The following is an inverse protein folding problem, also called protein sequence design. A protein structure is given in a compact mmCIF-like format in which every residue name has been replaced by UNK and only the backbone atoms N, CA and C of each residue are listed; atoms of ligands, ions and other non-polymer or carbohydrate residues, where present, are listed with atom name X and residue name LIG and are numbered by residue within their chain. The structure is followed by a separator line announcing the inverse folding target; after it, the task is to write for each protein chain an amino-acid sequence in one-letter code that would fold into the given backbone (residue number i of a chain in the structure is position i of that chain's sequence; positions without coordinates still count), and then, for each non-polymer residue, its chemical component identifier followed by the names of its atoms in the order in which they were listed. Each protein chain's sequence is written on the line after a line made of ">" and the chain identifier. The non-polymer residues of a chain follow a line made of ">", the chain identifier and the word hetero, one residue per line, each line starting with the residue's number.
data_IF_084666312227
#
_entry.id   IF_084666312227
#
_cell.length_a   1.000
_cell.length_b   1.000
_cell.length_c   1.000
_cell.angle_alpha   90.00
_cell.angle_beta   90.00
_cell.angle_gamma   90.00
#
_symmetry.space_group_name_H-M   'P 1'
#
loop_
_entity.id
_entity.type
_entity.pdbx_description
1 polymer ?
#
# COMPACT_ATOMS: atom_id res chain seq x y z
N UNK A 1 -19.56 12.04 8.05
CA UNK A 1 -20.01 12.98 7.03
C UNK A 1 -21.34 12.80 6.28
N UNK A 2 -21.74 11.42 5.79
CA UNK A 2 -23.29 11.86 5.51
C UNK A 2 -24.13 12.52 6.48
N UNK A 3 -24.44 12.07 7.86
CA UNK A 3 -25.14 13.04 8.20
C UNK A 3 -25.34 14.62 8.87
N UNK A 4 -23.94 14.89 8.41
CA UNK A 4 -24.02 16.51 8.03
C UNK A 4 -24.55 17.07 6.65
N UNK A 5 -24.03 15.89 5.74
CA UNK A 5 -24.24 16.71 4.08
C UNK A 5 -25.71 16.36 3.71
N UNK A 6 -26.60 15.37 4.19
CA UNK A 6 -27.68 15.02 3.96
C UNK A 6 -28.80 16.08 4.22
N UNK A 7 -29.22 16.81 5.18
CA UNK A 7 -30.29 17.99 5.59
C UNK A 7 -30.03 18.71 4.58
N UNK A 8 -28.76 19.22 4.09
CA UNK A 8 -29.01 20.23 3.12
C UNK A 8 -29.11 19.96 1.35
N UNK A 9 -28.92 18.68 1.51
CA UNK A 9 -28.99 17.47 0.20
C UNK A 9 -30.61 17.90 -0.40
N UNK A 10 -31.29 17.16 1.20
CA UNK A 10 -32.79 17.22 0.94
C UNK A 10 -33.74 18.70 1.22
N UNK A 11 -33.02 19.40 1.52
CA UNK A 11 -33.92 20.73 1.89
C UNK A 11 -32.98 21.80 0.05
N UNK A 12 -32.81 21.13 -0.47
CA UNK A 12 -32.16 22.00 -1.81
C UNK A 12 -31.07 23.14 -1.67
N UNK A 13 -30.63 22.77 -0.22
CA UNK A 13 -29.12 24.09 -0.20
C UNK A 13 -27.88 23.88 0.13
N UNK A 14 -27.88 22.29 -0.41
CA UNK A 14 -26.12 22.03 -0.43
C UNK A 14 -25.57 22.78 -1.92
N UNK A 15 -24.42 23.35 -1.18
CA UNK A 15 -23.35 24.22 -2.20
C UNK A 15 -22.66 22.90 -3.12
N UNK A 16 -22.78 22.73 -4.67
CA UNK A 16 -21.99 22.38 -5.44
C UNK A 16 -21.20 22.69 -5.89
N UNK A 17 -19.58 21.87 -5.79
CA UNK A 17 -18.56 22.32 -6.77
C UNK A 17 -18.03 21.38 -7.51
N UNK A 18 -18.16 21.98 -8.57
CA UNK A 18 -17.32 21.67 -10.21
C UNK A 18 -15.67 20.98 -9.40
N UNK A 19 -15.46 19.57 -9.49
CA UNK A 19 -14.36 19.33 -9.29
C UNK A 19 -12.96 19.33 -10.47
N UNK A 20 -11.94 19.99 -10.42
CA UNK A 20 -10.74 19.71 -11.45
C UNK A 20 -10.29 18.54 -11.86
N UNK A 21 -11.04 17.66 -12.90
CA UNK A 21 -10.49 16.97 -13.31
C UNK A 21 -8.77 17.06 -14.00
N UNK A 22 -8.42 17.92 -14.03
CA UNK A 22 -6.80 17.94 -14.17
C UNK A 22 -6.11 17.18 -12.61
N UNK A 23 -6.44 17.62 -12.31
CA UNK A 23 -5.62 17.52 -11.00
C UNK A 23 -6.36 16.09 -10.24
N UNK A 24 -7.33 15.45 -10.69
CA UNK A 24 -7.42 14.42 -10.37
C UNK A 24 -7.05 12.92 -11.00
N UNK A 25 -7.04 11.74 -10.56
CA UNK A 25 -6.72 10.70 -11.18
C UNK A 25 -7.76 9.73 -10.79
N UNK A 26 -7.01 8.51 -11.87
CA UNK A 26 -8.14 7.40 -11.86
C UNK A 26 -7.26 6.04 -11.71
N UNK A 27 -8.08 5.02 -11.09
CA UNK A 27 -7.07 3.87 -10.64
C UNK A 27 -8.09 2.61 -10.93
N UNK A 28 -7.71 1.91 -11.44
CA UNK A 28 -8.45 0.29 -11.92
C UNK A 28 -8.67 -0.41 -10.67
N UNK A 29 -8.96 -1.43 -10.95
CA UNK A 29 -9.81 -3.09 -9.92
C UNK A 29 -8.16 -3.37 -10.08
N UNK A 30 -8.06 -3.79 -8.15
CA UNK A 30 -6.27 -4.51 -8.71
C UNK A 30 -6.99 -5.76 -8.61
N UNK A 31 -5.75 -6.56 -8.91
CA UNK A 31 -5.75 -7.50 -9.23
C UNK A 31 -4.84 -8.32 -8.11
N UNK A 32 -4.88 -9.50 -8.24
CA UNK A 32 -4.05 -10.65 -7.14
C UNK A 32 -2.46 -10.42 -7.46
N UNK A 33 -1.85 -10.10 -8.53
CA UNK A 33 -0.68 -9.88 -9.04
C UNK A 33 -0.12 -8.43 -8.87
N UNK A 34 -1.03 -7.25 -8.21
CA UNK A 34 -0.76 -5.80 -7.43
C UNK A 34 -0.16 -6.09 -6.10
N UNK A 35 -0.54 -7.23 -5.20
CA UNK A 35 -0.01 -7.55 -4.52
C UNK A 35 1.72 -8.37 -4.08
N UNK A 36 2.00 -8.26 -5.77
CA UNK A 36 3.25 -9.10 -5.53
C UNK A 36 4.56 -7.93 -5.52
N UNK A 37 5.79 -8.03 -4.34
CA UNK A 37 6.75 -7.67 -3.67
C UNK A 37 7.91 -7.45 -5.15
N UNK A 38 7.92 -6.37 -5.53
CA UNK A 38 9.33 -5.58 -6.21
C UNK A 38 9.95 -5.40 -5.44
N UNK A 39 10.98 -6.33 -5.11
CA UNK A 39 12.24 -5.75 -4.02
C UNK A 39 13.04 -4.85 -4.75
N UNK A 40 13.37 -4.68 -6.00
CA UNK A 40 13.88 -3.84 -6.47
C UNK A 40 13.38 -1.99 -6.10
N UNK A 41 12.35 -2.27 -5.89
CA UNK A 41 11.25 -0.69 -5.03
C UNK A 41 12.29 -0.03 -3.88
N UNK A 42 12.03 1.13 -3.65
CA UNK A 42 12.80 1.93 -1.82
C UNK A 42 11.79 0.72 -1.15
N UNK A 43 12.10 0.81 -0.24
CA UNK A 43 11.70 0.02 1.13
C UNK A 43 10.54 1.10 1.55
N UNK A 44 10.17 2.08 1.34
CA UNK A 44 9.13 2.55 1.68
C UNK A 44 8.14 2.34 1.09
N UNK A 45 8.02 1.82 -0.16
CA UNK A 45 7.28 1.91 -1.14
C UNK A 45 6.54 0.26 -0.88
N UNK A 46 7.39 -0.72 -0.61
CA UNK A 46 7.20 -2.26 0.09
C UNK A 46 6.64 -2.08 0.89
N UNK A 47 6.92 -1.18 2.03
CA UNK A 47 6.37 -0.94 3.30
C UNK A 47 4.70 -0.61 3.21
N UNK A 48 4.76 0.66 1.97
CA UNK A 48 3.07 1.08 2.16
C UNK A 48 2.53 -0.14 1.25
N UNK A 49 3.35 -0.73 0.18
CA UNK A 49 2.20 -2.22 -0.33
C UNK A 49 1.54 -2.84 1.07
N UNK A 50 2.55 -3.44 1.27
CA UNK A 50 2.34 -4.10 2.52
C UNK A 50 0.99 -3.74 3.73
N UNK A 51 1.28 -2.48 3.67
CA UNK A 51 -0.03 -2.04 4.33
C UNK A 51 -1.23 -2.12 4.08
N UNK A 52 -0.96 -1.60 2.70
CA UNK A 52 -2.26 -1.19 1.83
C UNK A 52 -3.18 -2.49 1.23
N UNK A 53 -2.44 -3.88 1.82
CA UNK A 53 -3.32 -5.40 1.33
C UNK A 53 -2.91 -6.10 2.45
N UNK A 54 -2.83 -5.54 4.12
CA UNK A 54 -2.67 -5.94 4.85
C UNK A 54 -4.23 -6.79 5.34
N UNK A 55 -4.43 -7.93 6.42
CA UNK A 55 -5.62 -8.46 6.64
C UNK A 55 -6.45 -7.31 7.13
N UNK A 56 -7.64 -7.63 6.72
CA UNK A 56 -8.68 -8.79 6.01
C UNK A 56 -8.09 -8.98 4.62
N UNK A 57 -7.24 -8.09 4.11
CA UNK A 57 -7.10 -8.38 2.12
C UNK A 57 -5.90 -9.43 2.51
N UNK A 58 -5.76 -9.60 0.97
CA UNK A 58 -5.29 -10.74 0.62
C UNK A 58 -3.62 -11.14 1.25
N UNK A 59 -3.08 -9.91 1.47
CA UNK A 59 -1.46 -9.65 1.95
C UNK A 59 -0.68 -9.64 1.24
N UNK A 60 0.50 -8.99 0.93
CA UNK A 60 1.42 -8.61 0.24
C UNK A 60 2.19 -9.91 -0.17
N UNK A 61 2.85 -10.76 -1.23
CA UNK A 61 3.51 -11.71 -1.62
C UNK A 61 4.59 -11.42 -2.28
N UNK A 62 5.37 -12.87 -2.15
CA UNK A 62 7.13 -13.11 -2.66
C UNK A 62 7.03 -14.38 -2.41
N UNK A 63 8.37 -14.78 -3.35
CA UNK A 63 9.00 -16.29 -3.52
C UNK A 63 9.92 -16.02 -2.50
N UNK A 64 10.08 -17.54 -1.62
CA UNK A 64 11.21 -17.74 -1.21
C UNK A 64 11.84 -19.01 -1.32
N UNK A 65 12.67 -19.25 -2.12
CA UNK A 65 13.38 -20.30 -2.33
C UNK A 65 11.94 -20.83 -3.57
N UNK A 66 10.99 -21.76 -3.40
CA UNK A 66 10.44 -22.59 -4.45
C UNK A 66 8.66 -22.59 -3.83
N UNK A 67 8.80 -21.47 -2.15
CA UNK A 67 7.58 -21.22 -1.54
C UNK A 67 7.28 -19.79 -2.23
N UNK A 68 6.06 -19.69 -2.17
CA UNK A 68 5.25 -17.95 -2.23
C UNK A 68 4.96 -17.92 -0.71
N UNK A 69 5.53 -17.13 -0.23
CA UNK A 69 5.36 -16.49 1.17
C UNK A 69 4.17 -15.03 1.36
N UNK A 70 3.37 -14.84 2.06
CA UNK A 70 3.00 -13.66 2.64
C UNK A 70 3.61 -12.49 3.51
N UNK A 71 3.76 -11.07 3.48
CA UNK A 71 4.58 -10.37 4.38
C UNK A 71 3.26 -9.82 4.61
N UNK A 72 2.50 -9.79 5.71
CA UNK A 72 1.48 -9.30 6.94
C UNK A 72 1.43 -7.89 7.56
N UNK A 73 3.31 -7.73 7.98
CA UNK A 73 3.67 -6.69 8.83
C UNK A 73 4.75 -6.29 8.54
N UNK A 74 5.04 -5.42 8.22
CA UNK A 74 6.92 -4.48 8.15
C UNK A 74 6.46 -3.50 8.92
N UNK A 75 7.93 -3.17 9.34
CA UNK A 75 8.50 -2.01 9.96
C UNK A 75 9.49 -1.15 8.96
N UNK A 76 9.45 -0.08 9.18
CA UNK A 76 10.01 0.79 8.43
C UNK A 76 10.76 1.69 8.89
N UNK A 77 11.73 2.24 9.29
CA UNK A 77 13.07 3.05 9.16
C UNK A 77 14.00 3.70 8.73
N UNK A 78 14.62 4.60 8.59
CA UNK A 78 15.38 5.02 7.86
C UNK A 78 16.76 3.90 7.58
N UNK A 79 17.08 3.45 6.40
CA UNK A 79 18.11 2.02 6.98
C UNK A 79 19.63 2.28 7.74
N UNK A 80 20.17 1.57 8.17
CA UNK A 80 21.43 1.84 8.79
C UNK A 80 22.44 1.70 7.41
N UNK A 81 23.51 2.27 7.44
CA UNK A 81 24.56 1.79 6.72
C UNK A 81 24.68 -0.13 6.46
N UNK A 82 23.90 -0.24 5.34
CA UNK A 82 23.79 -1.95 5.21
C UNK A 82 25.37 -1.97 4.01
N UNK A 83 25.82 -3.31 3.98
CA UNK A 83 26.50 -3.76 3.20
C UNK A 83 26.40 -3.30 1.88
N UNK A 84 26.68 -3.32 0.44
CA UNK A 84 26.11 -3.77 -0.21
C UNK A 84 25.86 -5.22 -1.03
N UNK A 85 24.98 -5.09 -1.29
CA UNK A 85 23.40 -6.38 -0.90
C UNK A 85 22.85 -5.90 -2.84
N UNK A 86 22.85 -6.98 -3.37
CA UNK A 86 21.52 -7.51 -3.96
C UNK A 86 20.16 -7.00 -3.79
N UNK A 87 19.10 -6.33 -3.93
CA UNK A 87 17.80 -6.29 -4.01
C UNK A 87 16.87 -7.66 -3.11
N UNK A 88 16.46 -7.48 -2.29
CA UNK A 88 15.56 -8.73 -2.47
C UNK A 88 17.10 -10.12 -0.78
N UNK A 89 18.22 -9.46 -1.02
CA UNK A 89 19.23 -10.17 0.16
C UNK A 89 18.43 -10.12 1.46
N UNK A 90 18.80 -10.98 2.37
CA UNK A 90 18.06 -11.12 3.90
C UNK A 90 19.70 -10.48 4.39
N UNK A 91 19.38 -8.95 4.70
CA UNK A 91 20.56 -8.88 5.50
C UNK A 91 20.98 -9.08 6.83
N UNK A 92 20.31 -9.33 7.88
CA UNK A 92 19.99 -9.45 9.32
C UNK A 92 18.63 -10.95 9.13
N UNK A 93 19.37 -11.43 9.97
CA UNK A 93 17.95 -12.66 10.26
C UNK A 93 18.32 -13.04 12.11
N UNK A 94 17.56 -12.18 12.70
CA UNK A 94 17.50 -12.01 14.40
C UNK A 94 15.83 -11.38 14.72
N UNK A 95 15.27 -11.85 15.13
CA UNK A 95 13.90 -12.08 15.91
C UNK A 95 14.06 -10.52 16.72
N UNK A 96 13.97 -9.54 16.38
CA UNK A 96 13.06 -8.57 17.52
C UNK A 96 12.44 -7.09 16.59
#
# INVERSE_FOLDING_TARGET
>A
MLDRALPALLDGTAVLREQDLAAGSYFGGRKPADGRIDWTKAARAVHDLVRAVAPPYPGAFTSLGTATVRVLRTWWSEPPALPDAAPGTVAVKDGK
#
